data_IF_634926208876
#
_entry.id   IF_634926208876
#
_cell.length_a   1.000
_cell.length_b   1.000
_cell.length_c   1.000
_cell.angle_alpha   90.00
_cell.angle_beta   90.00
_cell.angle_gamma   90.00
#
_symmetry.space_group_name_H-M   'P 1'
#
loop_
_entity.id
_entity.type
_entity.pdbx_description
1 polymer ?
#
# COMPACT_ATOMS: atom_id res chain seq x y z
N UNK A 1 32.73 -4.23 29.81
CA UNK A 1 32.08 -5.88 30.37
C UNK A 1 30.95 -5.64 28.98
N UNK A 2 30.93 -6.35 27.70
CA UNK A 2 29.65 -6.41 27.26
C UNK A 2 28.91 -7.26 28.18
N UNK A 3 27.75 -6.42 28.82
CA UNK A 3 26.81 -7.64 28.88
C UNK A 3 26.17 -9.35 28.14
N UNK A 4 26.20 -9.64 27.74
CA UNK A 4 25.53 -10.57 27.13
C UNK A 4 24.03 -10.71 27.58
N UNK A 5 23.19 -10.08 27.03
CA UNK A 5 22.33 -10.41 26.52
C UNK A 5 21.36 -11.61 26.58
N UNK A 6 21.07 -12.27 27.74
CA UNK A 6 20.52 -14.05 27.14
C UNK A 6 19.49 -13.82 25.77
N UNK A 7 19.48 -14.28 24.96
CA UNK A 7 19.00 -14.17 23.58
C UNK A 7 17.62 -14.97 23.98
N UNK A 8 16.61 -14.58 23.64
CA UNK A 8 15.26 -14.45 23.72
C UNK A 8 14.47 -15.92 22.57
N UNK A 9 14.99 -17.21 23.28
CA UNK A 9 14.68 -18.38 22.00
C UNK A 9 12.91 -18.26 21.85
N UNK A 10 12.23 -18.50 21.13
CA UNK A 10 10.69 -18.88 21.15
C UNK A 10 10.82 -20.43 19.93
N UNK A 11 10.30 -21.11 20.68
CA UNK A 11 9.97 -22.76 20.34
C UNK A 11 8.40 -22.47 19.61
N UNK A 12 8.34 -22.69 18.41
CA UNK A 12 6.83 -22.49 17.98
C UNK A 12 6.89 -23.84 17.08
N UNK A 13 5.69 -24.51 16.91
CA UNK A 13 5.81 -25.62 15.79
C UNK A 13 6.89 -26.53 15.31
N UNK A 14 8.07 -26.21 16.95
CA UNK A 14 9.29 -27.68 16.41
C UNK A 14 10.60 -26.78 15.68
N UNK A 15 10.12 -25.55 15.63
CA UNK A 15 11.05 -24.06 14.78
C UNK A 15 11.55 -23.36 16.20
N UNK A 16 12.45 -23.06 16.45
CA UNK A 16 13.26 -22.20 17.05
C UNK A 16 13.83 -21.02 16.44
N UNK A 17 13.67 -20.16 16.98
CA UNK A 17 14.31 -19.14 16.25
C UNK A 17 14.73 -17.76 17.63
N UNK A 18 15.39 -16.88 17.27
CA UNK A 18 15.80 -15.81 18.11
C UNK A 18 14.74 -14.36 17.95
N UNK A 19 14.03 -13.98 18.92
CA UNK A 19 13.09 -13.13 19.04
C UNK A 19 13.91 -11.87 19.23
N UNK A 20 13.87 -10.96 17.86
CA UNK A 20 14.65 -9.17 18.31
C UNK A 20 13.90 -8.67 18.00
N UNK A 21 14.50 -7.37 18.43
CA UNK A 21 13.53 -6.40 18.44
C UNK A 21 13.03 -5.76 17.12
N UNK A 22 12.93 -6.24 16.37
CA UNK A 22 12.33 -6.25 14.94
C UNK A 22 11.16 -6.97 14.57
N UNK A 23 10.68 -7.57 15.87
CA UNK A 23 9.88 -8.99 16.08
C UNK A 23 8.48 -8.27 16.56
N UNK A 24 7.21 -8.29 15.92
CA UNK A 24 6.30 -7.59 17.10
C UNK A 24 5.79 -8.39 17.69
N UNK A 25 4.97 -7.91 18.81
CA UNK A 25 4.25 -8.88 20.05
C UNK A 25 3.34 -9.67 19.41
N UNK A 26 2.69 -10.24 20.40
CA UNK A 26 1.05 -10.39 20.26
C UNK A 26 0.18 -8.88 20.22
N UNK A 27 0.66 -8.04 21.43
CA UNK A 27 -0.40 -6.88 21.99
C UNK A 27 -0.09 -6.20 21.06
N UNK A 28 1.13 -5.71 20.43
CA UNK A 28 1.38 -5.40 19.17
C UNK A 28 0.74 -5.42 17.27
N UNK A 29 0.34 -6.68 17.68
CA UNK A 29 0.43 -7.57 16.42
C UNK A 29 -1.64 -7.09 16.64
N UNK A 30 -1.74 -7.46 17.51
CA UNK A 30 -4.10 -7.46 17.20
C UNK A 30 -4.55 -6.45 16.92
N UNK A 31 -4.18 -5.26 17.39
CA UNK A 31 -4.63 -3.64 16.28
C UNK A 31 -4.47 -3.52 15.66
N UNK A 32 -3.06 -4.39 14.60
CA UNK A 32 -3.15 -3.97 13.28
C UNK A 32 -3.92 -5.01 12.47
N UNK A 33 -4.67 -5.84 13.00
CA UNK A 33 -6.11 -6.74 12.52
C UNK A 33 -6.83 -5.87 11.53
N UNK A 34 -7.15 -4.37 12.81
CA UNK A 34 -8.29 -3.84 12.23
C UNK A 34 -7.80 -2.22 11.72
N UNK A 35 -6.77 -2.52 11.35
CA UNK A 35 -5.28 -1.10 10.41
C UNK A 35 -5.88 -1.52 9.22
N UNK A 36 -6.11 -0.33 7.71
CA UNK A 36 -5.66 -0.97 7.06
C UNK A 36 -5.46 0.87 6.10
N UNK A 37 -5.29 0.58 4.90
CA UNK A 37 -4.55 1.67 4.24
C UNK A 37 -5.71 2.94 4.22
N UNK A 38 -6.20 3.99 4.99
CA UNK A 38 -6.86 4.98 4.95
C UNK A 38 -6.37 5.58 4.06
N UNK A 39 -5.19 5.50 3.14
CA UNK A 39 -4.86 6.70 2.19
C UNK A 39 -5.54 6.57 0.79
N UNK A 40 -5.52 4.75 0.78
CA UNK A 40 -6.21 3.93 -0.18
C UNK A 40 -7.24 3.91 -0.48
N UNK A 41 -7.79 4.12 0.82
CA UNK A 41 -9.50 4.26 1.10
C UNK A 41 -10.11 5.77 0.42
N UNK A 42 -9.02 6.78 0.63
CA UNK A 42 -9.57 8.10 0.15
C UNK A 42 -9.58 8.41 -1.11
N UNK A 43 -8.32 8.11 -1.61
CA UNK A 43 -7.83 7.94 -2.98
C UNK A 43 -8.89 7.03 -3.87
N UNK A 44 -9.70 5.77 -3.40
CA UNK A 44 -10.42 5.61 -4.04
C UNK A 44 -12.18 6.11 -4.48
N UNK A 45 -12.23 6.59 -3.38
CA UNK A 45 -13.27 7.75 -3.46
C UNK A 45 -13.60 8.59 -3.90
N UNK A 46 -11.88 9.43 -4.10
CA UNK A 46 -11.97 10.16 -4.49
C UNK A 46 -12.04 10.11 -6.46
N UNK A 47 -11.36 9.18 -6.94
CA UNK A 47 -11.41 8.53 -8.17
C UNK A 47 -12.73 7.82 -8.66
N UNK A 48 -13.51 7.36 -8.14
CA UNK A 48 -14.92 7.26 -8.42
C UNK A 48 -15.85 8.44 -8.40
N UNK A 49 -15.76 9.38 -7.38
CA UNK A 49 -16.07 10.48 -7.51
C UNK A 49 -16.34 11.10 -8.34
N UNK A 50 -14.93 11.49 -8.94
CA UNK A 50 -14.15 11.92 -10.37
C UNK A 50 -14.87 11.26 -11.79
N UNK A 51 -14.70 9.94 -11.81
CA UNK A 51 -15.08 9.54 -13.05
C UNK A 51 -17.05 9.42 -13.26
N UNK A 52 -17.75 9.62 -11.85
CA UNK A 52 -19.44 9.73 -11.86
C UNK A 52 -19.18 11.27 -12.14
N UNK A 53 -18.82 12.08 -12.00
CA UNK A 53 -18.74 13.09 -12.40
C UNK A 53 -18.53 13.78 -13.78
N UNK A 54 -17.54 12.96 -14.47
CA UNK A 54 -17.42 12.60 -15.98
C UNK A 54 -18.47 12.36 -16.57
N UNK A 55 -19.04 10.56 -16.27
CA UNK A 55 -19.73 10.14 -17.11
C UNK A 55 -21.41 10.94 -16.66
N UNK A 56 -21.45 11.88 -15.73
CA UNK A 56 -22.98 12.59 -15.89
C UNK A 56 -22.56 13.65 -16.91
N UNK A 57 -21.40 14.53 -16.84
CA UNK A 57 -21.06 15.26 -18.09
C UNK A 57 -21.47 14.75 -19.52
N UNK A 58 -20.64 14.07 -19.52
CA UNK A 58 -20.90 13.57 -20.99
C UNK A 58 -22.09 12.87 -21.42
N UNK A 59 -23.27 12.98 -20.56
CA UNK A 59 -24.47 12.74 -20.74
C UNK A 59 -24.98 11.35 -20.71
N UNK A 60 -23.78 10.62 -20.19
CA UNK A 60 -23.80 8.65 -19.94
C UNK A 60 -24.80 8.50 -18.99
N UNK A 61 -25.14 9.57 -18.15
CA UNK A 61 -25.68 9.21 -16.61
C UNK A 61 -27.68 9.13 -17.33
N UNK A 62 -27.74 7.64 -16.89
CA UNK A 62 -29.01 7.00 -16.87
C UNK A 62 -29.65 6.64 -18.17
N UNK A 63 -29.23 5.43 -18.70
CA UNK A 63 -29.68 4.61 -19.89
C UNK A 63 -29.36 3.37 -19.37
N UNK A 64 -29.53 2.50 -18.50
CA UNK A 64 -29.86 1.21 -18.35
C UNK A 64 -28.67 0.33 -18.18
N UNK A 65 -27.63 0.81 -18.36
CA UNK A 65 -26.34 0.12 -18.33
C UNK A 65 -25.53 1.04 -17.38
N UNK A 66 -24.71 0.34 -16.60
CA UNK A 66 -23.90 0.67 -15.80
C UNK A 66 -22.75 1.89 -16.78
N UNK A 67 -22.51 3.29 -16.04
CA UNK A 67 -21.41 4.18 -16.81
C UNK A 67 -20.08 2.79 -17.19
N UNK A 68 -19.82 2.79 -18.10
CA UNK A 68 -18.55 1.81 -18.65
C UNK A 68 -17.67 2.03 -17.72
N UNK A 69 -16.85 0.86 -17.01
CA UNK A 69 -16.23 0.93 -15.96
C UNK A 69 -14.73 1.54 -16.97
N UNK A 70 -14.77 2.62 -15.69
CA UNK A 70 -13.62 3.55 -16.22
C UNK A 70 -12.00 2.95 -15.72
N UNK A 71 -11.28 2.72 -16.60
CA UNK A 71 -10.20 2.23 -16.00
C UNK A 71 -9.66 2.87 -14.60
N UNK A 72 -9.75 2.44 -13.74
CA UNK A 72 -9.12 2.98 -12.69
C UNK A 72 -7.63 3.52 -11.86
N UNK A 73 -6.48 2.68 -13.11
CA UNK A 73 -5.59 3.08 -12.97
C UNK A 73 -5.40 4.38 -13.57
N UNK A 74 -5.84 4.57 -15.57
CA UNK A 74 -5.82 5.27 -16.32
C UNK A 74 -6.68 6.66 -15.37
N UNK A 75 -7.45 7.12 -14.31
CA UNK A 75 -8.07 7.63 -13.92
C UNK A 75 -7.39 8.39 -12.96
N UNK A 76 -6.65 7.49 -11.94
CA UNK A 76 -5.67 7.54 -11.02
C UNK A 76 -4.36 8.39 -11.33
N UNK A 77 -4.19 6.96 -12.34
CA UNK A 77 -2.74 8.46 -12.76
C UNK A 77 -2.87 9.82 -13.68
N UNK A 78 -4.13 9.96 -14.36
CA UNK A 78 -4.40 10.84 -14.78
C UNK A 78 -4.55 12.72 -13.99
N UNK A 79 -5.57 12.02 -12.56
CA UNK A 79 -6.04 13.14 -11.64
C UNK A 79 -4.18 13.14 -11.04
N UNK A 80 -3.38 11.72 -10.53
CA UNK A 80 -2.28 12.39 -9.75
C UNK A 80 -1.41 13.29 -10.85
N UNK A 81 -1.23 13.25 -11.73
CA UNK A 81 -0.54 13.85 -12.72
C UNK A 81 -0.98 15.71 -13.30
N UNK A 82 -2.64 15.59 -13.00
CA UNK A 82 -2.96 17.29 -12.75
C UNK A 82 -2.64 17.35 -11.37
N UNK A 83 -1.81 16.98 -10.50
CA UNK A 83 -1.84 17.85 -9.25
C UNK A 83 -2.96 18.40 -8.54
N UNK A 84 -4.23 18.43 -8.89
CA UNK A 84 -5.25 19.32 -8.42
C UNK A 84 -5.65 18.41 -6.96
N UNK A 85 -5.46 17.35 -6.84
CA UNK A 85 -6.19 16.57 -5.89
C UNK A 85 -4.62 16.32 -4.96
N UNK A 86 -4.66 16.99 -3.89
CA UNK A 86 -3.53 16.46 -3.12
C UNK A 86 -3.35 15.33 -2.26
N UNK A 87 -4.33 14.74 -1.83
CA UNK A 87 -4.45 13.47 -1.27
C UNK A 87 -4.59 12.45 -2.71
N UNK A 88 -4.60 12.03 -3.69
CA UNK A 88 -4.52 11.38 -4.92
C UNK A 88 -2.90 11.20 -5.16
N UNK A 89 -2.59 13.00 -5.14
CA UNK A 89 -1.21 13.64 -5.44
C UNK A 89 -0.20 12.82 -3.99
N UNK A 90 -0.23 13.44 -3.52
CA UNK A 90 0.22 12.64 -2.12
C UNK A 90 0.64 10.76 -2.53
N UNK A 91 -0.70 10.42 -2.50
CA UNK A 91 -0.57 8.74 -2.67
C UNK A 91 0.19 8.14 -4.30
N UNK A 92 0.15 9.09 -5.01
CA UNK A 92 1.21 8.59 -6.21
C UNK A 92 2.09 8.93 -6.13
N UNK A 93 2.78 9.79 -5.44
CA UNK A 93 4.51 10.01 -4.63
C UNK A 93 4.97 8.78 -3.61
N UNK A 94 3.89 8.55 -2.74
CA UNK A 94 4.44 7.67 -1.54
C UNK A 94 4.80 6.04 -2.31
N UNK A 95 3.43 5.57 -3.67
CA UNK A 95 3.79 4.52 -4.40
C UNK A 95 4.86 3.83 -5.08
N UNK A 96 4.88 5.68 -5.62
CA UNK A 96 6.26 5.29 -6.32
C UNK A 96 7.73 5.82 -6.14
N UNK A 97 7.86 5.87 -4.47
CA UNK A 97 8.94 6.13 -4.01
C UNK A 97 9.64 4.94 -3.76
N UNK A 98 11.10 4.99 -3.93
CA UNK A 98 11.77 3.81 -3.72
C UNK A 98 12.43 4.14 -2.01
N UNK A 99 12.47 3.65 -1.18
CA UNK A 99 12.64 3.56 -0.29
C UNK A 99 14.38 3.64 0.15
N UNK A 100 15.05 4.21 1.22
CA UNK A 100 16.30 4.50 1.46
C UNK A 100 16.75 3.52 1.49
N UNK A 101 16.04 2.22 1.96
CA UNK A 101 16.80 0.96 2.36
C UNK A 101 16.92 -0.35 1.20
N UNK A 102 16.29 -0.20 0.38
CA UNK A 102 16.02 -0.88 -1.08
C UNK A 102 17.87 -1.04 -1.95
N UNK A 103 18.35 -1.61 -1.72
CA UNK A 103 19.53 -2.35 -2.24
C UNK A 103 19.29 -2.89 -3.88
N UNK A 104 19.22 -2.46 -4.59
CA UNK A 104 19.28 -3.12 -5.84
C UNK A 104 20.15 -4.43 -6.44
N UNK A 105 21.21 -4.17 -6.17
CA UNK A 105 22.41 -5.94 -6.22
C UNK A 105 21.70 -6.65 -5.63
N UNK A 106 21.11 -6.62 -4.13
CA UNK A 106 20.68 -7.57 -3.21
C UNK A 106 19.45 -7.81 -3.84
N UNK A 107 18.53 -7.16 -4.72
CA UNK A 107 17.25 -7.45 -4.80
C UNK A 107 17.52 -8.63 -6.59
N UNK A 108 18.64 -7.76 -7.45
CA UNK A 108 19.05 -8.53 -8.99
C UNK A 108 20.24 -10.06 -8.20
N UNK A 109 20.41 -10.00 -6.95
CA UNK A 109 21.32 -11.26 -6.81
C UNK A 109 19.86 -12.17 -6.41
N UNK A 110 18.99 -11.69 -5.09
CA UNK A 110 17.43 -12.78 -5.33
C UNK A 110 16.82 -13.22 -6.68
N UNK A 111 17.08 -12.59 -7.13
CA UNK A 111 16.12 -13.27 -8.23
C UNK A 111 16.94 -13.75 -9.48
N UNK A 112 18.21 -13.91 -9.17
CA UNK A 112 19.66 -14.99 -10.03
C UNK A 112 18.78 -16.21 -9.30
N UNK A 113 18.93 -16.33 -8.38
CA UNK A 113 18.84 -17.69 -7.64
C UNK A 113 17.03 -18.50 -7.61
N UNK A 114 16.12 -17.44 -7.64
CA UNK A 114 14.95 -18.27 -7.66
C UNK A 114 14.00 -18.14 -9.81
#
# INVERSE_FOLDING_TARGET
MASHAEKDIHDVWGYKYEWTDLHMTEEQQMPLRYSYDTLGEDVLARVKDLQMKKAAENGEAAGKGAPRKTDLYESLKSIALSKEDPVVTKFWEDVHTVPEWVDWDQIKRGQRIW
#
